data_IF_168714115407
#
_entry.id   IF_168714115407
#
_cell.length_a   1.000
_cell.length_b   1.000
_cell.length_c   1.000
_cell.angle_alpha   90.00
_cell.angle_beta   90.00
_cell.angle_gamma   90.00
#
_symmetry.space_group_name_H-M   'P 1'
#
loop_
_entity.id
_entity.type
_entity.pdbx_description
1 polymer ?
#
# COMPACT_ATOMS: atom_id res chain seq x y z
N UNK A 1 -5.53 26.82 6.81
CA UNK A 1 -5.23 27.38 5.77
C UNK A 1 -3.40 27.61 5.78
N UNK A 2 -2.63 27.64 6.18
CA UNK A 2 -0.85 28.25 6.38
C UNK A 2 -0.38 26.75 6.03
N UNK A 3 -0.79 25.80 6.79
CA UNK A 3 -0.29 24.53 6.80
C UNK A 3 -0.70 23.74 6.38
N UNK A 4 -2.31 23.30 5.53
CA UNK A 4 -2.53 22.59 4.58
C UNK A 4 -2.14 23.43 3.39
N UNK A 5 -1.59 24.60 3.00
CA UNK A 5 -1.07 24.44 1.90
C UNK A 5 0.42 24.73 1.58
N UNK A 6 1.10 24.77 2.85
CA UNK A 6 2.42 24.63 3.19
C UNK A 6 2.44 23.08 3.03
N UNK A 7 2.11 21.66 3.28
CA UNK A 7 1.49 20.43 3.27
C UNK A 7 1.82 19.93 1.74
N UNK A 8 0.68 21.22 0.59
CA UNK A 8 0.41 21.45 -0.23
C UNK A 8 1.88 21.19 -0.94
N UNK A 9 2.65 22.06 -0.74
CA UNK A 9 3.57 22.81 -1.40
C UNK A 9 5.23 21.65 -0.94
N UNK A 10 4.94 21.47 0.38
CA UNK A 10 5.65 20.39 0.67
C UNK A 10 5.61 18.97 0.03
N UNK A 11 4.60 18.60 -0.30
CA UNK A 11 4.42 17.20 -1.47
C UNK A 11 5.02 17.30 -2.30
N UNK A 12 4.35 19.02 -3.05
CA UNK A 12 4.96 19.20 -4.38
C UNK A 12 6.61 19.44 -4.59
N UNK A 13 6.85 19.96 -3.48
CA UNK A 13 8.22 20.33 -3.74
C UNK A 13 9.33 18.99 -3.20
N UNK A 14 8.70 18.15 -2.18
CA UNK A 14 9.66 16.38 -2.35
C UNK A 14 9.34 15.85 -3.56
N UNK A 15 8.32 16.38 -4.43
CA UNK A 15 8.10 16.31 -5.68
C UNK A 15 9.17 16.97 -7.13
N UNK A 16 9.75 17.78 -6.62
CA UNK A 16 11.05 18.63 -7.08
C UNK A 16 10.35 18.90 -8.66
N UNK A 17 10.06 19.85 -8.77
CA UNK A 17 9.47 20.32 -10.30
C UNK A 17 10.05 21.92 -10.48
N UNK A 18 11.58 22.15 -10.00
CA UNK A 18 12.52 23.67 -9.90
C UNK A 18 12.99 23.56 -11.35
N UNK A 19 13.24 22.71 -12.13
CA UNK A 19 14.05 22.43 -12.99
C UNK A 19 13.83 22.92 -14.44
N UNK A 20 12.72 23.46 -14.74
CA UNK A 20 12.26 23.10 -16.04
C UNK A 20 12.74 24.21 -17.19
N UNK A 21 13.56 24.64 -17.68
CA UNK A 21 13.52 25.22 -18.44
C UNK A 21 13.70 24.53 -20.12
N UNK A 22 12.75 25.08 -20.96
CA UNK A 22 12.49 24.36 -22.67
C UNK A 22 13.80 24.55 -23.34
N UNK A 23 13.72 23.68 -24.12
CA UNK A 23 14.61 22.99 -25.34
C UNK A 23 14.41 21.38 -25.96
N UNK A 24 14.27 22.07 -27.34
CA UNK A 24 13.64 21.41 -28.30
C UNK A 24 14.49 19.85 -28.75
N UNK A 25 14.10 18.42 -28.79
CA UNK A 25 14.50 17.59 -29.86
C UNK A 25 14.10 16.13 -29.37
N UNK A 26 13.70 15.00 -30.44
CA UNK A 26 13.34 13.95 -30.03
C UNK A 26 13.69 12.86 -29.22
N UNK A 27 13.90 11.97 -28.75
CA UNK A 27 14.03 11.42 -28.19
C UNK A 27 15.36 11.31 -27.01
N UNK A 28 14.76 11.27 -25.72
CA UNK A 28 15.72 11.59 -24.31
C UNK A 28 14.89 11.13 -23.12
N UNK A 29 15.29 10.02 -22.59
CA UNK A 29 14.74 9.51 -21.36
C UNK A 29 15.75 9.91 -20.02
N UNK A 30 15.09 10.30 -19.06
CA UNK A 30 15.28 10.72 -18.02
C UNK A 30 14.54 10.89 -16.75
N UNK A 31 15.71 10.83 -15.84
CA UNK A 31 15.14 10.27 -14.24
C UNK A 31 14.63 11.30 -13.09
N UNK A 32 13.81 10.74 -12.24
CA UNK A 32 13.02 11.75 -11.05
C UNK A 32 14.18 11.46 -10.01
N UNK A 33 14.67 11.97 -9.19
CA UNK A 33 15.70 11.85 -8.27
C UNK A 33 15.05 11.34 -6.94
N UNK A 34 14.38 10.17 -7.02
CA UNK A 34 13.92 8.83 -5.88
C UNK A 34 14.26 7.68 -6.57
N UNK A 35 14.74 7.83 -7.76
CA UNK A 35 15.71 6.83 -8.70
C UNK A 35 14.76 5.86 -9.12
N UNK A 36 14.44 5.41 -10.16
CA UNK A 36 14.35 4.23 -11.04
C UNK A 36 13.97 4.26 -12.03
N UNK A 37 12.44 4.79 -12.10
CA UNK A 37 11.66 4.39 -13.89
C UNK A 37 11.04 5.55 -13.94
N UNK A 38 10.96 5.79 -15.38
CA UNK A 38 9.98 7.14 -15.72
C UNK A 38 8.67 6.90 -15.74
N UNK A 39 7.80 8.39 -14.98
CA UNK A 39 6.77 8.62 -14.95
C UNK A 39 7.05 10.23 -15.17
N UNK A 40 6.71 10.68 -16.03
CA UNK A 40 6.50 12.15 -16.26
C UNK A 40 5.04 12.82 -16.19
N UNK A 41 4.96 13.51 -15.02
CA UNK A 41 3.57 14.82 -14.72
C UNK A 41 4.05 16.19 -15.68
N UNK A 42 2.83 16.79 -16.08
CA UNK A 42 3.34 17.56 -17.08
C UNK A 42 4.19 18.42 -16.29
N UNK A 43 4.68 19.60 -16.96
CA UNK A 43 5.85 20.49 -16.72
C UNK A 43 5.11 21.25 -16.46
N UNK A 44 3.91 22.03 -16.83
CA UNK A 44 3.03 23.03 -15.98
C UNK A 44 1.88 22.87 -15.17
N UNK A 45 1.44 22.90 -14.27
CA UNK A 45 0.59 22.41 -13.70
C UNK A 45 -0.68 23.62 -13.73
N UNK A 46 0.12 24.84 -13.56
CA UNK A 46 -0.81 26.14 -13.28
C UNK A 46 -1.96 26.17 -14.28
N UNK A 47 -1.73 25.69 -15.44
CA UNK A 47 -3.09 25.99 -16.19
C UNK A 47 -4.12 24.66 -16.14
N UNK A 48 -3.91 24.38 -15.33
CA UNK A 48 -4.80 22.98 -15.39
C UNK A 48 -6.15 23.51 -14.34
N UNK A 49 -7.16 23.12 -14.47
CA UNK A 49 -8.24 23.27 -13.56
C UNK A 49 -8.06 22.07 -12.45
N UNK A 50 -7.99 22.46 -11.26
CA UNK A 50 -8.42 21.55 -10.13
C UNK A 50 -8.73 20.42 -10.47
N UNK A 51 -9.90 20.16 -11.00
CA UNK A 51 -10.56 18.59 -11.27
C UNK A 51 -9.48 18.02 -12.55
N UNK A 52 -9.01 18.62 -13.29
CA UNK A 52 -7.86 18.23 -14.13
C UNK A 52 -6.03 17.51 -13.49
N UNK A 53 -5.90 18.41 -12.15
CA UNK A 53 -4.98 18.22 -11.24
C UNK A 53 -4.89 16.64 -10.50
N UNK A 54 -6.49 16.63 -9.94
CA UNK A 54 -6.74 15.25 -9.91
C UNK A 54 -6.60 14.03 -10.38
N UNK A 55 -7.46 14.19 -11.94
CA UNK A 55 -6.70 13.29 -12.72
C UNK A 55 -5.60 12.99 -12.79
N UNK A 56 -4.95 14.07 -13.45
CA UNK A 56 -3.48 13.81 -13.11
C UNK A 56 -2.61 12.46 -11.95
N UNK A 57 -3.07 13.26 -11.06
CA UNK A 57 -2.52 12.43 -9.83
C UNK A 57 -3.10 10.98 -9.51
N UNK A 58 -4.18 10.87 -10.27
CA UNK A 58 -5.11 9.70 -9.88
C UNK A 58 -4.14 8.62 -11.17
N UNK A 59 -4.16 9.39 -12.67
CA UNK A 59 -3.20 8.38 -13.40
C UNK A 59 -1.64 8.21 -13.02
N UNK A 60 -1.34 9.10 -12.23
CA UNK A 60 0.49 9.02 -11.77
C UNK A 60 0.11 7.78 -10.99
N UNK A 61 -0.77 7.82 -9.68
CA UNK A 61 -0.48 6.82 -8.29
C UNK A 61 -0.76 5.55 -9.13
N UNK A 62 -1.68 4.99 -9.81
CA UNK A 62 -2.38 3.83 -10.72
C UNK A 62 -0.79 3.43 -11.36
N UNK A 63 -0.33 4.16 -12.19
CA UNK A 63 1.10 4.24 -12.98
C UNK A 63 2.43 3.94 -12.18
N UNK A 64 2.41 4.44 -10.72
CA UNK A 64 3.66 3.90 -9.67
C UNK A 64 3.26 2.28 -9.44
N UNK A 65 1.76 2.36 -8.95
CA UNK A 65 1.02 0.83 -8.21
C UNK A 65 1.62 -0.15 -9.26
N UNK A 66 1.61 -0.13 -10.53
CA UNK A 66 1.38 -0.95 -11.81
C UNK A 66 3.58 -1.75 -11.47
N UNK A 67 4.25 -0.65 -11.25
CA UNK A 67 5.31 -0.87 -11.57
C UNK A 67 6.09 -1.30 -9.98
N UNK A 68 5.11 -2.05 -9.29
CA UNK A 68 5.35 -2.05 -7.77
C UNK A 68 6.17 -1.20 -6.94
N UNK A 69 5.92 0.14 -6.91
CA UNK A 69 6.65 0.90 -6.04
C UNK A 69 5.47 1.61 -5.43
N UNK A 70 5.56 1.60 -3.89
CA UNK A 70 4.51 2.26 -2.89
C UNK A 70 4.51 3.94 -3.32
N UNK A 71 3.41 4.31 -3.68
CA UNK A 71 2.90 5.28 -3.77
C UNK A 71 2.41 6.72 -3.20
N UNK A 72 2.83 6.40 -1.85
CA UNK A 72 3.07 6.54 -0.87
C UNK A 72 2.23 8.69 -0.78
N UNK A 73 3.03 8.93 -1.35
CA UNK A 73 2.92 10.71 -1.10
C UNK A 73 2.00 11.50 -2.53
N UNK A 74 1.95 10.34 -3.17
CA UNK A 74 0.69 10.94 -4.66
C UNK A 74 -0.22 10.25 -3.82
N UNK A 75 -0.60 9.32 -2.86
CA UNK A 75 -2.02 9.13 -2.50
C UNK A 75 -1.87 9.82 -1.09
N UNK A 76 -0.87 10.60 -0.50
CA UNK A 76 -1.04 11.58 0.05
C UNK A 76 -1.62 13.34 -0.65
N UNK A 77 -1.22 13.66 -1.31
CA UNK A 77 -1.48 14.33 -2.50
C UNK A 77 -2.85 14.59 -2.78
N UNK A 78 -2.92 13.48 -3.67
CA UNK A 78 -4.52 13.11 -3.26
C UNK A 78 -5.61 13.05 -2.39
N UNK A 79 -5.50 12.90 -1.30
CA UNK A 79 -6.42 12.83 -0.20
C UNK A 79 -5.98 14.11 0.78
N UNK A 80 -5.16 15.27 0.40
CA UNK A 80 -5.52 16.79 0.10
C UNK A 80 -6.30 17.54 -0.26
N UNK A 81 -6.67 17.07 -2.04
CA UNK A 81 -7.56 17.52 -2.55
C UNK A 81 -9.02 17.42 -1.92
N UNK A 82 -9.54 16.34 -1.13
CA UNK A 82 -10.65 15.73 -0.35
C UNK A 82 -10.69 16.51 1.20
N UNK A 83 -9.70 17.42 1.16
CA UNK A 83 -9.41 18.40 2.49
C UNK A 83 -9.39 19.64 2.67
N UNK A 84 -8.91 20.57 1.44
CA UNK A 84 -9.03 21.84 1.43
C UNK A 84 -10.53 22.53 1.41
N UNK A 85 -10.63 22.69 3.04
CA UNK A 85 -12.03 23.53 3.35
C UNK A 85 -11.28 25.04 3.37
N UNK A 86 -13.09 25.66 3.09
CA UNK A 86 -12.17 26.79 2.32
C UNK A 86 -11.99 27.45 1.36
N UNK A 87 -11.27 26.35 0.71
CA UNK A 87 -11.09 26.72 -1.03
C UNK A 87 -12.20 27.70 -1.74
N UNK A 88 -11.47 29.00 -2.73
CA UNK A 88 -12.52 29.42 -3.64
C UNK A 88 -12.81 28.43 -4.99
N UNK A 89 -12.09 27.78 -5.01
CA UNK A 89 -12.32 26.73 -6.01
C UNK A 89 -13.80 25.98 -5.99
N UNK A 90 -14.80 26.29 -6.75
CA UNK A 90 -15.90 25.82 -6.64
C UNK A 90 -16.11 23.98 -6.70
N UNK A 91 -15.43 23.10 -7.43
CA UNK A 91 -15.28 21.84 -7.48
C UNK A 91 -14.58 21.41 -6.08
N UNK A 92 -13.30 22.18 -5.20
CA UNK A 92 -13.04 21.42 -4.27
C UNK A 92 -14.04 21.78 -3.47
N UNK A 93 -15.16 23.47 -3.43
CA UNK A 93 -15.87 22.98 -2.55
C UNK A 93 -17.23 21.70 -2.31
N UNK A 94 -17.39 21.43 -3.84
CA UNK A 94 -18.52 20.60 -4.12
C UNK A 94 -17.72 19.62 -3.75
N UNK A 95 -16.31 18.84 -3.66
CA UNK A 95 -16.10 17.63 -3.04
C UNK A 95 -16.12 17.80 -1.82
N UNK A 96 -15.59 18.66 -0.99
CA UNK A 96 -15.46 18.57 0.25
C UNK A 96 -16.69 18.38 1.24
N UNK A 97 -17.55 19.18 0.32
CA UNK A 97 -19.53 19.21 1.03
C UNK A 97 -19.58 17.87 0.98
N UNK A 98 -19.02 16.84 -0.11
CA UNK A 98 -20.03 15.70 -0.50
C UNK A 98 -19.16 14.66 0.55
N UNK A 99 -17.70 15.13 0.66
CA UNK A 99 -16.99 14.14 2.14
C UNK A 99 -17.74 14.10 3.25
N UNK A 100 -18.18 14.95 3.53
CA UNK A 100 -18.86 15.66 4.95
C UNK A 100 -20.10 14.95 4.71
N UNK A 101 -21.06 15.17 4.02
CA UNK A 101 -22.36 14.41 3.97
C UNK A 101 -21.62 12.57 4.01
N UNK A 102 -21.35 12.20 3.37
CA UNK A 102 -21.35 10.72 3.61
C UNK A 102 -19.53 10.07 3.42
N UNK A 103 -18.65 10.85 3.51
CA UNK A 103 -17.54 10.16 3.91
C UNK A 103 -16.06 10.31 2.87
N UNK A 104 -15.12 10.41 2.84
CA UNK A 104 -14.12 10.17 2.10
C UNK A 104 -14.51 9.01 0.64
N UNK A 105 -14.31 7.38 1.35
CA UNK A 105 -14.57 6.42 0.25
C UNK A 105 -15.53 6.30 -0.66
N UNK A 106 -16.76 7.14 -0.22
CA UNK A 106 -17.87 7.35 -1.32
C UNK A 106 -17.30 8.82 -2.17
N UNK A 107 -16.90 9.68 -1.68
CA UNK A 107 -16.27 10.59 -2.42
C UNK A 107 -15.18 10.07 -3.54
N UNK A 108 -14.04 9.28 -3.29
CA UNK A 108 -13.70 8.79 -4.01
C UNK A 108 -14.28 8.16 -4.95
N UNK A 109 -15.30 7.02 -4.63
CA UNK A 109 -16.09 6.21 -5.98
C UNK A 109 -16.62 7.22 -6.77
N UNK A 110 -16.97 8.75 -6.43
CA UNK A 110 -17.74 9.47 -7.48
C UNK A 110 -16.53 10.24 -8.38
N UNK A 111 -15.79 11.01 -7.63
CA UNK A 111 -15.23 12.02 -8.21
C UNK A 111 -13.67 11.51 -8.81
N UNK A 112 -13.87 10.07 -8.95
CA UNK A 112 -12.47 9.17 -9.28
C UNK A 112 -12.41 7.94 -9.82
N UNK A 113 -12.00 7.66 -10.53
CA UNK A 113 -12.06 5.81 -11.40
C UNK A 113 -11.04 5.01 -10.42
N UNK A 114 -11.01 5.60 -9.29
CA UNK A 114 -10.99 4.16 -7.92
C UNK A 114 -11.78 3.05 -7.64
N UNK A 115 -13.08 2.50 -8.77
CA UNK A 115 -13.62 2.04 -7.66
C UNK A 115 -13.29 0.37 -7.93
N UNK A 116 -12.55 0.09 -8.57
CA UNK A 116 -12.02 -1.20 -8.27
C UNK A 116 -10.80 -1.52 -8.01
N UNK A 117 -9.68 -0.16 -7.38
CA UNK A 117 -8.69 0.17 -6.77
C UNK A 117 -8.46 0.00 -5.00
N UNK A 118 -8.76 -1.28 -4.79
CA UNK A 118 -9.40 -1.32 -3.14
C UNK A 118 -8.39 -1.25 -2.31
N UNK A 119 -6.99 -1.32 -2.43
CA UNK A 119 -5.56 -0.89 -1.88
C UNK A 119 -5.11 0.79 -2.35
N UNK A 120 -5.31 0.90 -3.29
CA UNK A 120 -5.14 2.44 -3.70
C UNK A 120 -6.15 3.36 -2.73
N UNK A 121 -7.83 3.34 -2.77
CA UNK A 121 -8.76 3.60 -2.32
C UNK A 121 -8.21 3.92 -0.84
N UNK A 122 -8.32 2.55 -0.30
CA UNK A 122 -7.47 2.32 1.22
C UNK A 122 -6.26 3.29 1.52
N UNK A 123 -5.69 3.46 1.06
CA UNK A 123 -4.25 3.91 1.14
C UNK A 123 -4.70 5.43 1.05
N UNK A 124 -5.69 5.95 0.37
CA UNK A 124 -5.55 7.55 0.59
C UNK A 124 -6.71 7.91 1.40
N UNK A 125 -7.55 7.20 1.69
CA UNK A 125 -8.48 6.88 2.73
C UNK A 125 -7.77 7.13 4.49
N UNK A 126 -6.59 6.13 4.39
CA UNK A 126 -5.31 6.39 5.33
C UNK A 126 -4.32 7.32 5.73
N UNK A 127 -4.10 8.32 4.53
CA UNK A 127 -3.46 9.35 4.28
C UNK A 127 -4.50 10.84 4.60
N UNK A 128 -6.09 10.77 4.12
CA UNK A 128 -6.74 11.27 4.96
C UNK A 128 -6.90 11.59 6.23
N UNK A 129 -7.14 10.11 6.60
CA UNK A 129 -7.37 10.34 8.26
C UNK A 129 -6.37 10.80 8.95
N UNK A 130 -5.03 10.48 8.15
CA UNK A 130 -3.74 10.95 8.77
C UNK A 130 -3.79 12.45 9.08
N UNK A 131 -4.25 13.07 7.95
CA UNK A 131 -4.35 14.32 7.56
C UNK A 131 -5.17 14.84 8.60
N UNK A 132 -6.35 15.17 8.80
CA UNK A 132 -7.21 15.46 9.14
C UNK A 132 -7.82 15.12 10.63
N UNK A 133 -7.14 14.12 11.39
CA UNK A 133 -6.78 13.81 12.78
C UNK A 133 -5.37 15.17 13.47
N UNK A 134 -5.03 15.59 12.87
CA UNK A 134 -4.27 16.89 12.98
C UNK A 134 -2.98 16.15 13.89
N UNK A 135 -2.32 15.07 13.39
CA UNK A 135 -1.08 14.52 13.63
C UNK A 135 -0.38 15.46 12.37
N UNK A 136 0.58 16.57 13.20
CA UNK A 136 0.99 17.53 12.41
C UNK A 136 2.40 17.10 12.18
N UNK A 137 2.82 16.00 11.59
CA UNK A 137 4.14 15.85 11.20
C UNK A 137 4.38 14.97 10.11
N UNK A 138 5.89 15.95 9.39
CA UNK A 138 6.29 15.52 8.32
C UNK A 138 6.76 13.50 8.80
N UNK A 139 5.89 12.63 8.07
CA UNK A 139 6.00 11.15 8.63
C UNK A 139 7.96 11.20 8.24
N UNK A 140 8.20 10.43 9.07
CA UNK A 140 9.93 10.69 9.25
C UNK A 140 10.27 10.08 7.60
N UNK A 141 11.06 10.80 6.91
CA UNK A 141 11.12 10.45 5.94
C UNK A 141 11.89 8.97 6.02
N UNK A 142 12.31 8.69 6.74
CA UNK A 142 13.49 7.39 7.33
C UNK A 142 12.31 6.23 7.39
N UNK A 143 11.12 6.63 7.80
CA UNK A 143 9.93 5.96 8.31
C UNK A 143 9.03 5.51 7.21
N UNK A 144 9.02 6.46 6.28
CA UNK A 144 8.36 6.29 5.00
C UNK A 144 9.48 5.53 3.54
N UNK A 145 10.73 6.01 4.41
CA UNK A 145 11.33 4.86 2.91
C UNK A 145 11.69 3.29 3.20
N UNK A 146 11.69 3.20 4.59
CA UNK A 146 11.63 1.55 4.83
C UNK A 146 10.04 1.00 4.53
N UNK A 147 8.95 1.52 4.78
CA UNK A 147 7.65 0.74 4.39
C UNK A 147 8.15 0.84 2.65
N UNK A 148 8.08 1.59 1.86
CA UNK A 148 8.25 1.78 0.57
C UNK A 148 9.26 0.75 0.13
N UNK A 149 10.21 0.72 0.91
CA UNK A 149 11.32 -0.61 0.57
C UNK A 149 10.46 -2.12 1.33
N UNK A 150 10.02 -2.13 2.13
CA UNK A 150 9.57 -3.57 2.81
C UNK A 150 8.44 -3.88 1.29
N UNK A 151 7.41 -2.73 1.03
CA UNK A 151 6.29 -2.75 0.47
C UNK A 151 6.98 -3.86 -1.45
N UNK A 152 7.96 -2.78 -1.84
CA UNK A 152 9.05 -2.44 -2.70
C UNK A 152 9.49 -4.34 -3.04
N UNK A 153 10.40 -4.59 -2.16
CA UNK A 153 10.86 -5.47 -1.92
C UNK A 153 9.76 -6.68 -2.29
N UNK A 154 8.77 -7.10 -1.35
CA UNK A 154 8.17 -8.05 -1.24
C UNK A 154 7.37 -7.99 -2.45
N UNK A 155 6.72 -7.16 -3.28
CA UNK A 155 6.00 -7.26 -4.11
C UNK A 155 6.61 -7.52 -5.69
N UNK A 156 7.71 -7.32 -5.52
CA UNK A 156 8.95 -7.96 -6.70
C UNK A 156 9.15 -9.14 -6.20
N UNK A 157 9.42 -9.82 -5.43
CA UNK A 157 9.26 -11.22 -4.83
C UNK A 157 8.19 -12.06 -5.43
N UNK A 158 6.65 -11.41 -4.95
CA UNK A 158 5.30 -12.45 -5.33
C UNK A 158 6.05 -12.09 -7.08
N UNK A 159 6.38 -11.22 -7.85
CA UNK A 159 6.34 -11.36 -9.53
C UNK A 159 7.30 -12.47 -9.59
N UNK A 160 8.49 -12.58 -8.98
CA UNK A 160 9.33 -12.90 -9.38
C UNK A 160 9.24 -14.80 -9.14
N UNK A 161 8.78 -14.49 -7.94
CA UNK A 161 9.05 -16.49 -7.39
C UNK A 161 7.70 -16.89 -7.02
N UNK A 162 6.48 -16.13 -6.97
CA UNK A 162 5.22 -16.81 -6.45
C UNK A 162 5.33 -16.77 -5.17
N UNK A 163 4.07 -17.32 -4.04
CA UNK A 163 4.28 -18.08 -3.14
C UNK A 163 4.13 -16.71 -1.80
N UNK A 164 2.85 -15.84 -1.76
CA UNK A 164 2.49 -14.67 -0.92
C UNK A 164 3.49 -14.71 0.62
N UNK A 165 3.28 -15.77 0.97
CA UNK A 165 4.00 -16.15 2.44
C UNK A 165 5.11 -15.67 2.54
N UNK A 166 6.15 -16.76 1.58
CA UNK A 166 7.66 -16.69 1.50
C UNK A 166 7.76 -15.10 1.04
N UNK A 167 6.95 -15.08 -0.10
CA UNK A 167 7.30 -13.24 -0.30
C UNK A 167 7.45 -11.77 0.33
N UNK A 168 6.29 -12.20 0.83
CA UNK A 168 6.17 -11.27 2.49
C UNK A 168 7.80 -11.13 3.34
N UNK A 169 7.87 -12.65 3.66
CA UNK A 169 9.21 -12.78 4.32
C UNK A 169 10.82 -12.31 3.65
N UNK A 170 10.65 -12.46 2.57
CA UNK A 170 11.97 -12.20 1.86
C UNK A 170 11.89 -10.74 1.51
N UNK A 171 10.68 -10.13 1.47
CA UNK A 171 10.37 -8.37 1.50
C UNK A 171 11.07 -7.74 3.03
N UNK A 172 10.53 -8.63 3.91
CA UNK A 172 10.49 -7.85 5.18
C UNK A 172 12.24 -7.80 5.33
N UNK A 173 12.53 -9.51 5.26
CA UNK A 173 13.73 -10.07 5.66
C UNK A 173 14.96 -9.41 4.80
N UNK A 174 14.68 -8.76 3.97
CA UNK A 174 15.54 -7.93 3.15
C UNK A 174 15.55 -6.44 3.60
N UNK A 175 14.42 -6.11 4.17
CA UNK A 175 14.37 -4.76 4.96
C UNK A 175 14.92 -4.12 6.26
N UNK A 176 15.03 -5.33 6.73
CA UNK A 176 14.99 -5.30 8.57
C UNK A 176 15.71 -6.43 8.94
N UNK A 177 15.67 -7.24 9.45
CA UNK A 177 16.21 -8.53 9.97
C UNK A 177 16.28 -10.09 8.91
N UNK A 178 17.44 -10.73 8.84
CA UNK A 178 16.94 -12.15 7.86
C UNK A 178 16.14 -13.13 8.71
N UNK A 179 15.61 -14.06 7.97
CA UNK A 179 14.52 -14.48 7.94
C UNK A 179 15.13 -16.13 8.47
N UNK A 180 15.33 -16.38 9.48
CA UNK A 180 15.41 -18.20 9.62
C UNK A 180 14.84 -19.15 8.18
N UNK A 181 16.25 -19.80 7.99
CA UNK A 181 15.69 -20.95 7.11
C UNK A 181 14.60 -21.88 6.95
N UNK A 182 14.12 -22.31 8.57
CA UNK A 182 13.42 -23.14 8.98
C UNK A 182 12.25 -22.15 8.97
N UNK A 183 11.87 -21.18 9.50
CA UNK A 183 10.66 -20.26 9.67
C UNK A 183 10.31 -20.00 7.95
N UNK A 184 11.47 -19.65 6.71
CA UNK A 184 11.03 -19.47 5.60
C UNK A 184 10.41 -20.86 4.86
N UNK A 185 10.87 -21.96 4.92
CA UNK A 185 10.75 -22.98 4.56
C UNK A 185 9.01 -23.48 5.25
N UNK A 186 9.11 -23.20 6.28
CA UNK A 186 7.42 -23.37 6.81
C UNK A 186 6.82 -22.89 6.35
N UNK A 187 6.56 -21.41 5.76
CA UNK A 187 6.16 -20.24 5.29
C UNK A 187 5.11 -20.91 3.88
N UNK A 188 5.91 -21.77 2.96
CA UNK A 188 5.31 -22.47 1.72
C UNK A 188 4.36 -22.82 1.89
N UNK A 189 3.43 -23.99 2.21
CA UNK A 189 1.97 -24.22 2.52
C UNK A 189 1.12 -23.55 3.11
N UNK A 190 1.72 -21.93 3.32
CA UNK A 190 0.40 -21.08 3.56
C UNK A 190 0.15 -20.04 2.65
N UNK A 191 0.74 -20.17 1.35
CA UNK A 191 0.65 -19.60 0.06
C UNK A 191 -0.92 -19.85 -0.30
N UNK A 192 -1.39 -19.24 -1.22
CA UNK A 192 -2.57 -19.64 -1.80
C UNK A 192 -3.66 -19.92 -1.36
N UNK A 193 -3.65 -19.20 0.01
CA UNK A 193 -4.69 -19.31 0.70
C UNK A 193 -4.70 -20.50 1.89
N UNK A 194 -3.89 -20.86 2.11
CA UNK A 194 -2.90 -22.33 2.66
C UNK A 194 -3.25 -23.55 1.33
N UNK A 195 -2.05 -23.65 0.74
CA UNK A 195 -1.93 -24.98 -0.35
C UNK A 195 -2.83 -24.95 -1.04
N UNK A 196 -2.74 -23.37 -1.80
CA UNK A 196 -3.84 -24.02 -3.01
C UNK A 196 -5.60 -24.11 -3.05
N UNK A 197 -5.51 -24.07 -1.36
CA UNK A 197 -7.45 -24.32 -1.33
C UNK A 197 -8.25 -22.72 -1.23
N UNK A 198 -7.80 -21.71 -0.80
CA UNK A 198 -8.08 -20.54 -0.91
C UNK A 198 -9.32 -20.40 -0.07
N UNK A 199 -9.95 -21.03 0.40
CA UNK A 199 -10.51 -20.91 1.72
C UNK A 199 -9.93 -20.88 3.08
N UNK A 200 -8.38 -21.16 3.20
CA UNK A 200 -7.64 -20.57 4.39
C UNK A 200 -7.46 -18.83 4.12
N UNK A 201 -6.67 -19.16 5.31
CA UNK A 201 -5.69 -17.32 5.67
C UNK A 201 -4.74 -16.81 4.20
N UNK A 202 -4.71 -15.96 3.80
CA UNK A 202 -4.25 -15.28 2.88
C UNK A 202 -2.53 -15.74 3.41
N UNK A 203 -2.06 -15.90 2.41
CA UNK A 203 -0.56 -15.99 2.33
C UNK A 203 0.61 -14.83 2.69
N UNK A 204 -0.03 -13.81 2.37
CA UNK A 204 0.49 -12.57 2.57
C UNK A 204 0.29 -11.92 3.90
N UNK A 205 -0.93 -12.53 4.82
CA UNK A 205 -1.22 -12.24 5.88
C UNK A 205 -0.84 -12.72 7.11
N UNK A 206 -0.50 -14.53 6.15
CA UNK A 206 0.40 -15.34 7.54
C UNK A 206 1.56 -14.90 7.61
N UNK A 207 2.58 -14.60 6.35
CA UNK A 207 3.98 -14.50 6.42
C UNK A 207 3.72 -13.27 6.98
N UNK A 208 3.13 -12.48 7.17
CA UNK A 208 2.99 -10.79 8.00
C UNK A 208 3.30 -11.18 9.30
N UNK A 209 2.20 -11.84 9.65
CA UNK A 209 2.17 -12.30 10.98
C UNK A 209 3.16 -12.87 11.58
N UNK A 210 3.92 -14.35 10.96
CA UNK A 210 5.51 -14.56 11.41
C UNK A 210 6.27 -13.95 11.60
N UNK A 211 6.41 -12.82 10.15
CA UNK A 211 7.70 -12.31 10.39
C UNK A 211 7.23 -11.17 12.08
N UNK A 212 6.63 -10.19 11.87
CA UNK A 212 5.89 -9.90 13.12
C UNK A 212 6.62 -11.00 14.42
N UNK A 213 5.93 -12.00 14.72
CA UNK A 213 6.21 -13.05 15.42
C UNK A 213 7.80 -13.12 15.97
N UNK A 214 8.57 -12.88 14.81
CA UNK A 214 10.31 -12.74 15.28
C UNK A 214 10.86 -12.25 15.85
N UNK A 215 9.98 -10.72 16.28
CA UNK A 215 10.72 -10.06 17.35
C UNK A 215 9.64 -9.92 18.49
N UNK A 216 8.33 -10.33 18.52
CA UNK A 216 7.61 -10.59 19.54
C UNK A 216 6.89 -11.85 19.64
N UNK A 217 6.49 -12.72 20.34
CA UNK A 217 6.29 -14.23 20.59
C UNK A 217 6.82 -14.47 21.72
N UNK A 218 5.62 -15.73 22.30
CA UNK A 218 6.51 -16.91 22.90
C UNK A 218 7.49 -17.69 22.63
N UNK A 219 8.26 -18.04 23.24
CA UNK A 219 9.31 -18.57 23.02
C UNK A 219 9.04 -20.44 23.73
N UNK A 220 9.58 -20.98 22.89
CA UNK A 220 9.35 -23.07 23.33
C UNK A 220 9.95 -22.70 25.01
N UNK A 221 10.59 -22.26 25.29
CA UNK A 221 11.60 -22.28 26.13
C UNK A 221 10.88 -21.35 27.21
N UNK A 222 10.08 -20.68 27.10
CA UNK A 222 9.45 -19.50 28.17
C UNK A 222 7.86 -20.16 28.01
N UNK A 223 7.15 -21.16 27.13
CA UNK A 223 5.82 -21.18 27.46
C UNK A 223 4.58 -21.15 28.39
N UNK A 224 5.49 -21.53 29.90
CA UNK A 224 4.76 -20.86 30.84
C UNK A 224 4.79 -19.37 31.48
N UNK A 225 5.52 -18.97 31.29
CA UNK A 225 5.78 -17.58 31.67
C UNK A 225 5.98 -16.00 31.10
N UNK A 226 5.29 -16.27 29.48
CA UNK A 226 5.55 -15.06 28.63
C UNK A 226 4.32 -15.03 28.21
N UNK A 227 3.40 -14.55 28.80
CA UNK A 227 2.10 -13.84 28.65
C UNK A 227 2.02 -12.90 28.11
N UNK A 228 2.56 -11.88 28.53
CA UNK A 228 2.71 -10.56 28.32
C UNK A 228 2.86 -10.53 26.21
N UNK A 229 4.14 -10.78 26.17
CA UNK A 229 4.79 -11.38 24.46
C UNK A 229 4.22 -11.94 23.68
N UNK A 230 2.92 -12.88 24.43
CA UNK A 230 1.64 -13.27 23.62
C UNK A 230 1.00 -12.49 23.30
N UNK A 231 0.70 -11.79 24.33
CA UNK A 231 -0.42 -10.74 24.06
C UNK A 231 0.12 -9.27 23.72
N UNK A 232 1.10 -9.07 23.83
CA UNK A 232 2.02 -8.10 22.67
C UNK A 232 1.48 -8.70 21.21
N UNK A 233 1.89 -9.69 21.24
CA UNK A 233 2.01 -10.29 19.56
C UNK A 233 0.74 -10.31 18.94
N UNK A 234 -0.31 -11.03 19.68
CA UNK A 234 -1.68 -10.37 19.74
C UNK A 234 -1.99 -9.58 19.19
N UNK A 235 -1.44 -8.10 19.88
CA UNK A 235 -1.92 -6.82 19.55
C UNK A 235 -1.65 -6.58 18.25
N UNK A 236 -0.22 -6.74 17.87
CA UNK A 236 0.38 -6.34 16.76
C UNK A 236 -0.18 -7.24 15.34
N UNK A 237 -0.84 -8.58 15.53
CA UNK A 237 -1.30 -9.32 14.56
C UNK A 237 -3.09 -9.02 14.59
N UNK A 238 -4.01 -8.24 15.53
CA UNK A 238 -4.79 -7.69 15.70
C UNK A 238 -5.22 -6.08 14.70
N UNK A 239 -4.20 -5.17 14.74
CA UNK A 239 -3.65 -4.43 13.83
C UNK A 239 -3.89 -4.98 12.36
N UNK A 240 -2.87 -5.55 12.23
CA UNK A 240 -2.93 -5.75 10.64
C UNK A 240 -3.83 -6.40 10.03
N UNK A 241 -4.51 -7.12 10.81
CA UNK A 241 -6.02 -8.13 10.66
C UNK A 241 -7.12 -6.87 10.08
N UNK A 242 -6.90 -5.65 10.73
CA UNK A 242 -7.91 -5.14 10.67
C UNK A 242 -7.87 -4.37 9.50
N UNK A 243 -5.97 -3.83 8.79
CA UNK A 243 -5.67 -3.61 7.29
C UNK A 243 -6.42 -4.08 6.97
N UNK A 244 -6.38 -5.56 6.56
CA UNK A 244 -7.07 -6.54 6.05
C UNK A 244 -8.42 -6.56 5.41
N UNK A 245 -8.88 -6.53 6.72
CA UNK A 245 -10.58 -6.49 6.95
C UNK A 245 -11.28 -4.91 6.08
N UNK A 246 -10.49 -4.35 6.59
CA UNK A 246 -11.01 -2.84 6.03
C UNK A 246 -10.57 -2.37 4.56
N UNK A 247 -9.21 -3.29 3.78
CA UNK A 247 -8.93 -2.97 2.57
C UNK A 247 -9.86 -4.16 1.56
N UNK A 248 -9.30 -5.52 2.00
CA UNK A 248 -10.60 -6.79 1.11
C UNK A 248 -11.25 -7.10 2.08
N UNK A 249 -11.88 -6.64 2.96
CA UNK A 249 -13.15 -6.98 3.20
C UNK A 249 -13.01 -8.89 4.11
N UNK A 250 -11.42 -9.23 4.42
CA UNK A 250 -11.28 -10.23 5.06
C UNK A 250 -10.21 -11.12 4.74
N UNK A 251 -9.64 -11.81 5.53
CA UNK A 251 -7.97 -12.49 5.83
C UNK A 251 -7.79 -13.71 5.06
N UNK A 252 -8.61 -14.45 4.61
CA UNK A 252 -9.33 -15.42 3.58
C UNK A 252 -8.67 -15.10 2.56
N UNK A 253 -7.92 -16.39 1.29
CA UNK A 253 -7.06 -16.25 0.34
C UNK A 253 -8.93 -15.76 -0.88
N UNK A 254 -9.78 -16.47 -0.18
CA UNK A 254 -11.23 -15.94 -1.60
C UNK A 254 -11.76 -14.49 -0.74
N UNK A 255 -11.43 -14.18 0.18
CA UNK A 255 -11.68 -12.29 0.33
C UNK A 255 -11.17 -11.86 -0.66
N UNK A 256 -9.73 -11.63 0.03
CA UNK A 256 -8.66 -10.71 -0.97
C UNK A 256 -8.97 -11.28 -2.52
N UNK A 257 -9.13 -12.68 -3.10
CA UNK A 257 -9.41 -12.87 -4.22
C UNK A 257 -10.89 -11.72 -4.71
N UNK A 258 -11.99 -12.20 -4.10
CA UNK A 258 -12.87 -11.13 -4.32
C UNK A 258 -13.06 -9.96 -4.12
N UNK A 259 -12.42 -9.38 -3.34
CA UNK A 259 -12.08 -7.83 -3.42
C UNK A 259 -11.30 -7.31 -4.62
N UNK A 260 -10.55 -8.10 -5.08
CA UNK A 260 -9.38 -7.68 -6.21
C UNK A 260 -10.34 -8.11 -8.16
N UNK A 261 -10.97 -9.22 -7.77
CA UNK A 261 -11.32 -9.89 -9.08
C UNK A 261 -12.54 -10.43 -9.43
N UNK A 262 -13.72 -9.66 -8.27
CA UNK A 262 -14.93 -9.75 -7.63
C UNK A 262 -15.40 -11.27 -7.75
N UNK A 263 -14.31 -12.24 -7.51
CA UNK A 263 -14.50 -13.81 -7.49
C UNK A 263 -13.43 -14.15 -7.01
N UNK A 264 -13.09 -15.70 -7.01
CA UNK A 264 -12.56 -16.35 -6.46
C UNK A 264 -12.13 -17.44 -6.86
N UNK A 265 -10.75 -18.32 -6.64
CA UNK A 265 -10.40 -19.09 -7.87
C UNK A 265 -9.68 -20.30 -6.66
N UNK A 266 -10.31 -21.45 -6.87
CA UNK A 266 -9.54 -22.78 -6.52
C UNK A 266 -7.98 -23.25 -7.59
N UNK A 267 -6.74 -22.32 -6.76
CA UNK A 267 -5.80 -22.47 -7.36
C UNK A 267 -5.55 -24.08 -8.11
N UNK A 268 -5.54 -25.12 -7.09
CA UNK A 268 -5.27 -26.66 -7.11
C UNK A 268 -6.19 -27.05 -8.14
N UNK A 269 -7.04 -26.28 -8.99
CA UNK A 269 -7.81 -26.62 -10.58
C UNK A 269 -6.89 -25.79 -10.87
N UNK A 270 -6.31 -26.94 -12.03
CA UNK A 270 -5.37 -26.37 -13.01
C UNK A 270 -6.48 -25.10 -14.25
N UNK A 271 -7.73 -24.81 -14.62
CA UNK A 271 -8.36 -24.42 -15.29
C UNK A 271 -8.34 -22.84 -14.45
N UNK A 272 -8.78 -22.95 -13.26
CA UNK A 272 -8.84 -21.53 -12.22
C UNK A 272 -7.63 -20.99 -11.89
N UNK A 273 -6.27 -21.79 -12.10
CA UNK A 273 -5.23 -21.35 -11.92
C UNK A 273 -4.81 -20.57 -13.15
N UNK A 274 -5.14 -21.17 -14.35
CA UNK A 274 -4.98 -20.30 -15.50
C UNK A 274 -5.57 -18.81 -15.39
N UNK A 275 -7.29 -19.37 -15.37
CA UNK A 275 -8.25 -17.76 -15.11
C UNK A 275 -7.32 -17.06 -14.58
N UNK A 276 -6.87 -17.31 -13.04
CA UNK A 276 -6.30 -16.41 -11.95
C UNK A 276 -5.38 -15.95 -12.66
N UNK A 277 -4.44 -16.38 -13.03
CA UNK A 277 -3.39 -15.70 -14.21
C UNK A 277 -3.12 -14.70 -14.88
N UNK A 278 -4.74 -15.13 -16.20
CA UNK A 278 -5.28 -14.43 -16.46
C UNK A 278 -5.72 -13.21 -16.30
N UNK A 279 -6.55 -12.72 -14.99
CA UNK A 279 -6.86 -12.13 -14.23
C UNK A 279 -6.01 -10.85 -13.61
N UNK A 280 -4.56 -11.12 -13.90
CA UNK A 280 -3.27 -9.85 -13.58
C UNK A 280 -2.85 -10.52 -12.42
N UNK A 281 -3.49 -11.75 -11.98
CA UNK A 281 -3.35 -12.07 -10.38
C UNK A 281 -1.57 -12.07 -9.89
N UNK A 282 -0.69 -12.85 -10.92
CA UNK A 282 1.12 -12.24 -10.73
C UNK A 282 1.27 -11.57 -11.18
N UNK A 283 0.50 -10.47 -11.87
CA UNK A 283 1.38 -8.69 -12.40
C UNK A 283 1.43 -7.66 -11.72
N UNK A 284 -0.52 -7.60 -10.97
CA UNK A 284 -0.58 -6.98 -10.03
C UNK A 284 -1.41 -6.70 -8.95
N UNK A 285 -2.02 -7.86 -8.77
CA UNK A 285 -3.13 -8.87 -7.52
C UNK A 285 -2.43 -9.16 -6.52
N UNK A 286 -1.93 -10.04 -6.09
CA UNK A 286 -1.27 -10.80 -5.52
C UNK A 286 0.15 -9.87 -5.17
N UNK A 287 0.97 -9.83 -6.27
CA UNK A 287 1.90 -8.67 -5.44
C UNK A 287 1.66 -7.40 -4.86
N UNK A 288 0.06 -6.87 -5.22
CA UNK A 288 -0.32 -5.35 -4.32
C UNK A 288 -0.34 -6.06 -3.02
N UNK A 289 -0.90 -7.12 -2.70
CA UNK A 289 -1.38 -7.63 -1.59
C UNK A 289 -0.14 -8.13 -1.00
N UNK A 290 1.05 -8.83 -1.25
CA UNK A 290 2.13 -8.75 -1.02
C UNK A 290 2.92 -7.65 -0.11
N UNK A 291 2.83 -6.68 -1.26
CA UNK A 291 3.75 -5.68 -0.67
C UNK A 291 2.98 -4.78 0.19
N UNK A 292 1.65 -4.97 0.16
CA UNK A 292 0.83 -3.63 1.64
C UNK A 292 0.69 -4.61 2.52
N UNK A 293 0.85 -5.91 2.63
CA UNK A 293 1.27 -6.70 3.98
C UNK A 293 2.37 -6.60 4.53
N UNK A 294 3.72 -6.65 3.50
CA UNK A 294 4.89 -6.20 4.06
C UNK A 294 5.01 -4.72 4.64
N UNK A 295 4.26 -4.10 3.95
CA UNK A 295 4.15 -2.55 4.21
C UNK A 295 3.54 -2.60 5.93
N UNK A 296 2.64 -2.91 6.19
CA UNK A 296 1.51 -2.96 7.55
C UNK A 296 2.61 -3.65 8.92
N UNK A 297 3.02 -4.58 7.98
CA UNK A 297 4.14 -5.54 9.30
C UNK A 297 5.36 -4.23 9.79
N UNK A 298 5.78 -3.95 8.14
CA UNK A 298 6.44 -2.76 8.42
C UNK A 298 6.23 -1.17 9.40
N UNK A 299 5.03 -0.80 9.19
CA UNK A 299 4.49 0.14 10.08
C UNK A 299 4.50 -0.35 11.30
N UNK A 300 3.87 -1.76 11.71
CA UNK A 300 3.89 -2.03 13.32
C UNK A 300 4.74 -2.22 13.59
N UNK A 301 5.83 -2.73 13.19
CA UNK A 301 7.09 -2.84 13.54
C UNK A 301 7.76 -1.90 14.44
N UNK A 302 7.70 -0.70 13.57
CA UNK A 302 8.58 0.84 13.51
C UNK A 302 7.59 1.18 14.53
N UNK A 303 6.67 1.34 14.58
CA UNK A 303 5.17 2.14 15.78
C UNK A 303 5.92 1.41 17.19
N UNK A 304 6.19 -0.08 17.01
CA UNK A 304 6.53 -0.79 17.98
C UNK A 304 7.97 -0.83 18.84
N UNK A 305 8.82 0.09 17.53
CA UNK A 305 10.10 0.25 18.27
C UNK A 305 11.19 -1.25 18.10
N UNK A 306 10.61 -2.22 17.57
CA UNK A 306 11.22 -3.36 17.29
C UNK A 306 12.61 -3.64 16.17
N UNK A 307 12.27 -2.63 15.14
CA UNK A 307 13.13 -2.79 14.28
C UNK A 307 13.76 -0.75 13.49
#
# INVERSE_FOLDING_TARGET
MKKTKQEFQNCFDLLDLSGMQEQPSLHSTYVLEEWGDEYCLPDDFSDFTTARKLEVCIDTILSIRKIGVFPFYTARLIALFFLQEHSEDSFLQEIVAYVAQVGIFHALHRYTKLDREVDITQLICEQYASLKDGTPIPIDHHYVMKIKEAYTKAFKAEVDFHGCSQCVLLGLGATFKDVPQNVFKSATSLSGGIAQCGDGACGAYSGAIMYMGLFMGRSLEQLGGDKTDQYHSFSMAQRLHDKFVETYGGVRGMDVHKALFKTWYLLRDPIQKQAFSTAGAHELGCPSVVGNAARWAAEILLEEKLV
#
